data_IF_771809970953
#
_entry.id   IF_771809970953
#
_cell.length_a   1.000
_cell.length_b   1.000
_cell.length_c   1.000
_cell.angle_alpha   90.00
_cell.angle_beta   90.00
_cell.angle_gamma   90.00
#
_symmetry.space_group_name_H-M   'P 1'
#
loop_
_entity.id
_entity.type
_entity.pdbx_description
1 polymer ?
#
# COMPACT_ATOMS: atom_id res chain seq x y z
N UNK A 1 7.17 22.37 2.32
CA UNK A 1 8.19 22.09 1.12
C UNK A 1 9.24 23.06 1.61
N UNK A 2 9.90 24.27 2.44
CA UNK A 2 10.26 24.45 3.03
C UNK A 2 11.96 24.01 4.19
N UNK A 3 11.15 23.04 4.89
CA UNK A 3 12.06 22.48 5.81
C UNK A 3 12.70 21.13 4.76
N UNK A 4 12.32 20.71 3.56
CA UNK A 4 12.83 19.81 2.84
C UNK A 4 14.22 20.46 1.86
N UNK A 5 14.03 21.57 1.35
CA UNK A 5 14.75 22.75 1.49
C UNK A 5 16.46 22.48 1.08
N UNK A 6 15.91 22.92 3.08
CA UNK A 6 16.75 23.51 3.93
C UNK A 6 17.98 21.94 4.61
N UNK A 7 17.40 20.90 4.45
CA UNK A 7 18.35 19.63 4.10
C UNK A 7 19.04 19.32 3.22
N UNK A 8 18.88 19.48 2.42
CA UNK A 8 19.92 19.34 1.12
C UNK A 8 20.88 20.35 0.50
N UNK A 9 20.41 21.78 1.06
CA UNK A 9 21.04 22.92 1.13
C UNK A 9 22.59 22.63 2.55
N UNK A 10 22.31 22.03 3.74
CA UNK A 10 22.86 21.68 4.51
C UNK A 10 24.02 20.71 4.28
N UNK A 11 22.93 19.60 3.15
CA UNK A 11 24.01 18.56 2.48
C UNK A 11 25.49 18.92 1.73
N UNK A 12 24.81 19.92 0.87
CA UNK A 12 26.08 20.59 -0.23
C UNK A 12 26.78 21.68 0.74
N UNK A 13 26.69 22.10 1.67
CA UNK A 13 27.33 22.82 2.21
C UNK A 13 28.51 22.27 3.35
N UNK A 14 27.96 21.05 3.49
CA UNK A 14 28.60 19.86 4.69
C UNK A 14 29.86 19.44 3.61
N UNK A 15 29.05 18.84 2.22
CA UNK A 15 29.93 18.17 1.65
C UNK A 15 31.33 18.93 0.61
N UNK A 16 31.27 20.22 0.72
CA UNK A 16 31.63 20.76 -0.20
C UNK A 16 32.98 21.65 1.36
N UNK A 17 33.18 21.03 2.49
CA UNK A 17 33.90 21.54 3.75
C UNK A 17 34.71 22.82 4.03
N UNK A 18 33.97 23.81 3.41
CA UNK A 18 34.43 24.84 3.46
C UNK A 18 33.42 26.16 4.63
N UNK A 19 32.51 25.16 5.26
CA UNK A 19 31.38 25.52 6.13
C UNK A 19 32.18 24.95 7.75
N UNK A 20 32.26 25.78 8.71
CA UNK A 20 31.64 24.72 10.09
C UNK A 20 30.30 24.82 10.05
N UNK A 21 30.05 23.84 11.12
CA UNK A 21 28.77 23.59 11.48
C UNK A 21 27.86 24.90 12.13
N UNK A 22 28.42 26.12 12.74
CA UNK A 22 28.29 26.81 13.25
C UNK A 22 27.62 28.44 11.94
N UNK A 23 28.80 27.74 11.41
CA UNK A 23 28.77 29.01 10.04
C UNK A 23 26.92 28.29 9.07
N UNK A 24 26.78 27.54 9.20
CA UNK A 24 25.95 26.48 8.42
C UNK A 24 24.53 26.74 9.20
N UNK A 25 24.54 26.46 10.60
CA UNK A 25 23.57 26.70 11.38
C UNK A 25 23.23 28.46 11.00
N UNK A 26 23.84 29.24 11.23
CA UNK A 26 23.59 30.76 11.37
C UNK A 26 23.09 31.42 9.89
N UNK A 27 23.91 30.52 8.73
CA UNK A 27 23.03 30.73 7.45
C UNK A 27 21.83 30.55 6.98
N UNK A 28 21.51 29.38 7.14
CA UNK A 28 20.34 28.67 7.35
C UNK A 28 19.19 29.19 8.21
N UNK A 29 19.35 29.60 9.35
CA UNK A 29 18.63 29.62 10.69
C UNK A 29 18.08 28.44 10.95
N UNK A 30 19.15 26.98 11.28
CA UNK A 30 18.57 26.06 11.68
C UNK A 30 19.74 25.44 12.19
N UNK A 31 18.81 24.86 14.15
CA UNK A 31 19.48 24.77 15.18
C UNK A 31 20.42 24.15 14.79
N UNK A 32 21.86 24.49 15.92
CA UNK A 32 22.91 23.04 15.66
C UNK A 32 22.85 22.45 15.50
N UNK A 33 22.37 21.68 16.69
CA UNK A 33 22.12 19.91 17.20
C UNK A 33 21.21 19.27 15.51
N UNK A 34 20.59 19.93 14.81
CA UNK A 34 19.86 18.98 13.69
C UNK A 34 21.36 19.13 12.40
N UNK A 35 21.86 20.34 12.30
CA UNK A 35 22.94 20.40 11.32
C UNK A 35 24.34 18.96 11.76
N UNK A 36 24.82 18.95 13.05
CA UNK A 36 25.18 18.00 13.65
C UNK A 36 24.73 16.66 13.28
N UNK A 37 23.52 16.57 13.47
CA UNK A 37 23.00 15.13 13.06
C UNK A 37 22.97 14.80 12.11
N UNK A 38 22.78 15.75 10.99
CA UNK A 38 22.79 15.28 9.35
C UNK A 38 24.61 14.91 9.21
N UNK A 39 25.62 15.78 9.96
CA UNK A 39 26.63 15.48 9.16
C UNK A 39 27.44 14.64 9.98
N UNK A 40 26.96 13.31 11.29
CA UNK A 40 27.07 12.71 11.46
C UNK A 40 26.43 11.30 10.82
N UNK A 41 24.90 11.28 10.47
CA UNK A 41 24.33 10.53 9.13
C UNK A 41 25.36 10.50 8.06
N UNK A 42 25.69 11.85 7.30
CA UNK A 42 26.54 11.73 6.04
C UNK A 42 28.03 10.84 6.21
N UNK A 43 28.64 11.10 7.83
CA UNK A 43 29.50 10.22 7.96
C UNK A 43 29.54 8.95 8.01
N UNK A 44 28.03 8.55 8.35
CA UNK A 44 27.72 7.25 8.50
C UNK A 44 27.06 6.45 7.25
N UNK A 45 27.16 7.39 6.40
CA UNK A 45 26.69 6.52 5.17
C UNK A 45 25.45 6.60 4.81
N UNK A 46 24.61 7.43 5.48
CA UNK A 46 22.77 6.36 5.80
C UNK A 46 22.04 7.97 5.13
N UNK A 47 21.61 7.45 4.15
CA UNK A 47 20.68 8.68 3.26
C UNK A 47 19.94 9.73 4.57
N UNK A 48 20.43 11.12 3.68
CA UNK A 48 19.64 12.04 4.70
C UNK A 48 18.21 12.40 4.58
N UNK A 49 17.22 11.52 3.71
CA UNK A 49 16.13 12.11 3.37
C UNK A 49 15.01 11.54 4.29
N UNK A 50 14.04 12.42 4.90
CA UNK A 50 12.90 12.22 5.92
C UNK A 50 12.76 10.76 5.87
N UNK A 51 13.14 9.98 7.50
CA UNK A 51 12.15 8.48 7.22
C UNK A 51 10.98 9.01 8.17
N UNK A 52 9.80 8.41 7.08
CA UNK A 52 9.00 8.58 8.27
C UNK A 52 8.60 7.91 9.19
N UNK A 53 7.60 8.80 10.26
CA UNK A 53 7.21 8.24 11.64
C UNK A 53 6.70 7.00 11.32
N UNK A 54 6.63 5.67 12.32
CA UNK A 54 6.05 4.46 12.36
C UNK A 54 4.33 4.30 12.67
N UNK A 55 3.95 5.92 12.96
CA UNK A 55 2.40 5.86 13.19
C UNK A 55 1.99 5.18 13.71
N UNK A 56 0.47 5.14 13.90
CA UNK A 56 -0.45 4.29 14.87
C UNK A 56 -0.28 2.86 14.26
N UNK A 57 -0.29 1.72 14.84
CA UNK A 57 -0.68 0.24 14.84
C UNK A 57 -1.69 0.45 14.04
N UNK A 58 -1.75 -0.59 12.91
CA UNK A 58 -3.17 -0.58 12.63
C UNK A 58 -4.12 -1.88 13.24
N UNK A 59 -5.00 -1.52 12.93
CA UNK A 59 -6.12 -2.68 13.88
C UNK A 59 -5.86 -4.10 12.89
N UNK A 60 -6.03 -3.98 11.52
CA UNK A 60 -6.29 -5.22 10.91
C UNK A 60 -4.54 -5.33 10.48
N UNK A 61 -4.13 -6.26 11.15
CA UNK A 61 -2.54 -7.36 11.06
C UNK A 61 -3.19 -8.09 9.75
N UNK A 62 -1.47 -8.85 9.10
CA UNK A 62 -1.70 -9.21 8.23
C UNK A 62 -2.35 -10.51 8.22
N UNK A 63 -2.70 -11.00 9.44
CA UNK A 63 -3.66 -11.88 9.61
C UNK A 63 -4.85 -12.20 9.36
N UNK A 64 -5.45 -11.06 9.91
CA UNK A 64 -6.65 -10.60 9.42
C UNK A 64 -6.64 -10.04 7.90
N UNK A 65 -6.16 -9.48 7.90
CA UNK A 65 -6.23 -9.47 6.28
C UNK A 65 -6.11 -10.36 5.39
N UNK A 66 -5.16 -11.52 5.81
CA UNK A 66 -5.23 -13.00 5.16
C UNK A 66 -6.85 -13.43 5.31
N UNK A 67 -7.38 -13.96 6.81
CA UNK A 67 -9.14 -14.09 6.81
C UNK A 67 -9.73 -13.27 6.25
N UNK A 68 -9.38 -12.16 5.91
CA UNK A 68 -10.64 -11.21 5.07
C UNK A 68 -10.59 -11.90 3.27
N UNK A 69 -9.03 -12.30 2.75
CA UNK A 69 -9.15 -12.28 1.37
C UNK A 69 -9.38 -13.79 1.46
N UNK A 70 -9.21 -14.88 2.19
CA UNK A 70 -9.77 -15.81 2.22
C UNK A 70 -11.27 -15.87 2.10
N UNK A 71 -11.73 -15.17 2.84
CA UNK A 71 -13.46 -15.23 3.21
C UNK A 71 -13.87 -14.25 2.04
N UNK A 72 -13.49 -13.81 1.08
CA UNK A 72 -13.84 -13.22 -0.61
C UNK A 72 -13.23 -14.54 -1.07
N UNK A 73 -12.54 -14.62 -1.73
CA UNK A 73 -11.89 -16.18 -2.16
C UNK A 73 -13.40 -17.34 -2.28
N UNK A 74 -13.66 -17.67 -0.73
CA UNK A 74 -14.82 -19.06 -0.96
C UNK A 74 -16.01 -18.42 -0.93
N UNK A 75 -16.70 -17.19 -0.78
CA UNK A 75 -18.04 -16.38 -1.14
C UNK A 75 -17.48 -15.27 -1.62
N UNK A 76 -17.56 -14.65 -3.36
CA UNK A 76 -17.30 -13.88 -3.88
C UNK A 76 -18.35 -12.58 -3.41
N UNK A 77 -19.83 -13.52 -3.24
CA UNK A 77 -20.49 -12.57 -2.91
C UNK A 77 -20.77 -12.15 -1.57
N UNK A 78 -20.15 -12.21 -1.14
CA UNK A 78 -20.37 -12.23 0.63
C UNK A 78 -20.29 -10.48 0.95
N UNK A 79 -21.09 -9.81 1.64
CA UNK A 79 -21.47 -8.47 1.80
C UNK A 79 -20.13 -8.18 2.79
N UNK A 80 -19.62 -7.07 2.35
CA UNK A 80 -18.85 -6.26 3.66
C UNK A 80 -19.61 -6.33 4.78
N UNK A 81 -20.63 -6.19 5.30
CA UNK A 81 -21.55 -6.82 6.76
C UNK A 81 -21.15 -8.29 6.79
N UNK A 82 -21.23 -9.18 6.21
CA UNK A 82 -21.21 -10.10 6.01
C UNK A 82 -19.59 -10.94 6.84
N UNK A 83 -19.16 -10.16 6.20
CA UNK A 83 -17.35 -9.99 6.34
C UNK A 83 -17.37 -9.35 7.67
N UNK A 84 -17.15 -8.27 8.35
CA UNK A 84 -17.44 -7.80 9.79
C UNK A 84 -18.07 -8.67 10.67
N UNK A 85 -18.99 -9.44 10.88
CA UNK A 85 -19.97 -10.57 11.58
C UNK A 85 -19.18 -11.68 11.87
N UNK A 86 -18.46 -12.01 10.36
CA UNK A 86 -17.86 -13.05 10.65
C UNK A 86 -16.34 -12.91 11.64
N UNK A 87 -15.70 -11.89 11.54
CA UNK A 87 -14.55 -10.88 11.77
C UNK A 87 -14.64 -10.89 13.49
N UNK A 88 -15.81 -10.86 14.20
CA UNK A 88 -16.21 -10.43 15.08
C UNK A 88 -16.40 -11.70 15.88
N UNK A 89 -17.61 -12.51 15.17
CA UNK A 89 -17.55 -14.00 15.88
C UNK A 89 -16.47 -15.25 15.62
N UNK A 90 -16.06 -15.34 14.74
CA UNK A 90 -14.64 -16.13 14.68
C UNK A 90 -13.20 -15.28 15.38
N UNK A 91 -13.01 -14.41 15.23
CA UNK A 91 -11.50 -13.85 15.72
C UNK A 91 -11.66 -12.53 16.68
N UNK A 92 -12.99 -12.18 17.14
CA UNK A 92 -13.38 -11.26 18.09
C UNK A 92 -12.49 -9.86 17.56
N UNK A 93 -12.41 -9.23 16.75
CA UNK A 93 -12.23 -8.28 16.05
C UNK A 93 -13.31 -7.43 15.92
N UNK A 94 -13.69 -6.27 16.38
CA UNK A 94 -14.31 -5.25 16.16
C UNK A 94 -13.96 -4.22 15.19
N UNK A 95 -14.35 -4.13 13.97
CA UNK A 95 -13.97 -3.66 12.41
C UNK A 95 -14.80 -2.59 11.83
N UNK A 96 -14.95 -1.49 11.84
CA UNK A 96 -16.04 -0.94 10.73
C UNK A 96 -16.37 -1.67 9.64
N UNK A 97 -17.64 -0.94 8.59
CA UNK A 97 -17.19 -1.47 7.37
C UNK A 97 -16.67 -0.65 6.28
N UNK A 98 -16.23 0.36 6.60
CA UNK A 98 -15.57 1.85 6.13
C UNK A 98 -13.87 1.05 6.24
N UNK A 99 -13.57 0.67 7.26
CA UNK A 99 -12.07 -0.46 7.39
C UNK A 99 -12.17 -1.74 6.69
N UNK A 100 -12.84 -2.45 6.83
CA UNK A 100 -13.14 -3.46 5.83
C UNK A 100 -13.35 -2.61 4.34
N UNK A 101 -13.73 -1.92 3.62
CA UNK A 101 -14.03 -1.57 2.43
C UNK A 101 -13.13 -1.17 2.26
N UNK A 102 -12.08 -0.02 2.68
CA UNK A 102 -11.11 0.42 2.11
C UNK A 102 -9.67 -1.04 2.41
N UNK A 103 -10.06 -1.69 3.07
CA UNK A 103 -8.83 -3.21 3.04
C UNK A 103 -9.19 -3.88 1.99
N UNK A 104 -10.64 -4.38 1.31
CA UNK A 104 -10.94 -5.18 0.28
C UNK A 104 -10.13 -3.92 -1.19
N UNK A 105 -10.21 -2.40 -1.07
CA UNK A 105 -9.56 -1.69 -1.89
C UNK A 105 -8.41 -2.01 -2.22
N UNK A 106 -7.66 -2.04 -1.13
CA UNK A 106 -6.12 -2.02 -0.83
C UNK A 106 -5.76 -3.31 -1.56
N UNK A 107 -6.65 -4.14 -1.04
CA UNK A 107 -5.95 -5.86 -1.83
C UNK A 107 -7.03 -6.10 -3.21
N UNK A 108 -7.18 -5.09 -4.21
CA UNK A 108 -7.98 -5.14 -5.64
C UNK A 108 -9.11 -5.89 -5.62
N UNK A 109 -10.03 -6.57 -4.43
CA UNK A 109 -10.66 -7.18 -4.41
C UNK A 109 -12.46 -6.41 -5.21
N UNK A 110 -12.32 -5.33 -5.02
CA UNK A 110 -13.79 -4.30 -5.46
C UNK A 110 -13.53 -4.25 -6.82
N UNK A 111 -12.60 -5.02 -8.00
CA UNK A 111 -12.90 -4.69 -9.33
C UNK A 111 -14.58 -5.51 -9.46
N UNK A 112 -15.43 -4.71 -10.45
CA UNK A 112 -16.41 -5.02 -10.97
C UNK A 112 -16.66 -6.45 -11.73
N UNK A 113 -16.97 -7.44 -11.14
CA UNK A 113 -17.45 -8.67 -12.05
C UNK A 113 -17.50 -8.28 -13.38
N UNK A 114 -16.70 -8.90 -14.60
CA UNK A 114 -17.77 -8.99 -15.87
C UNK A 114 -18.49 -10.13 -15.79
N UNK A 115 -20.02 -9.43 -15.77
CA UNK A 115 -21.09 -10.37 -16.28
C UNK A 115 -22.26 -10.15 -16.80
N UNK A 116 -22.02 -10.23 -17.72
CA UNK A 116 -23.04 -10.59 -18.82
C UNK A 116 -22.66 -11.18 -19.94
N UNK A 117 -22.68 -12.49 -19.53
CA UNK A 117 -22.80 -13.79 -20.19
C UNK A 117 -24.46 -14.45 -20.62
N UNK A 118 -23.97 -14.28 -22.04
CA UNK A 118 -25.42 -15.06 -22.55
C UNK A 118 -25.80 -16.85 -21.90
N UNK A 119 -26.96 -16.70 -21.53
CA UNK A 119 -27.12 -17.79 -19.96
C UNK A 119 -27.07 -19.63 -21.64
N UNK A 120 -26.28 -19.78 -21.75
CA UNK A 120 -26.31 -21.18 -22.61
C UNK A 120 -26.37 -22.54 -22.00
N UNK A 121 -27.82 -23.04 -22.81
CA UNK A 121 -27.83 -24.87 -22.50
C UNK A 121 -26.57 -25.33 -22.81
N UNK A 122 -26.47 -26.57 -21.91
CA UNK A 122 -25.15 -27.30 -21.93
C UNK A 122 -25.04 -28.08 -23.13
N UNK A 123 -26.05 -28.21 -24.40
CA UNK A 123 -25.97 -28.46 -25.51
C UNK A 123 -24.95 -27.56 -26.29
N UNK A 124 -25.37 -25.80 -25.97
CA UNK A 124 -25.03 -25.16 -27.25
C UNK A 124 -23.61 -24.62 -26.56
N UNK A 125 -23.35 -24.86 -25.35
CA UNK A 125 -21.70 -24.42 -24.98
C UNK A 125 -20.90 -25.76 -25.77
N UNK A 126 -21.63 -27.02 -25.33
CA UNK A 126 -20.08 -27.77 -26.63
C UNK A 126 -20.63 -27.94 -27.80
N UNK A 127 -21.68 -27.74 -28.27
CA UNK A 127 -21.25 -26.97 -29.81
C UNK A 127 -20.43 -25.73 -29.94
N UNK A 128 -20.06 -24.53 -29.07
CA UNK A 128 -19.60 -23.16 -29.42
C UNK A 128 -18.12 -24.27 -28.68
N UNK A 129 -17.37 -25.19 -28.30
CA UNK A 129 -16.19 -25.67 -28.03
C UNK A 129 -15.87 -26.83 -28.72
N UNK A 130 -16.83 -27.53 -29.48
CA UNK A 130 -16.50 -28.25 -30.83
C UNK A 130 -16.01 -27.34 -31.56
N UNK A 131 -17.19 -26.19 -32.20
CA UNK A 131 -16.60 -25.20 -33.21
C UNK A 131 -15.42 -24.79 -33.20
N UNK A 132 -15.22 -24.26 -31.85
CA UNK A 132 -14.07 -23.40 -31.25
C UNK A 132 -12.80 -24.51 -31.89
N UNK A 133 -12.76 -25.51 -31.02
CA UNK A 133 -11.93 -27.16 -31.62
C UNK A 133 -11.57 -26.96 -32.76
N UNK A 134 -12.47 -27.20 -33.78
CA UNK A 134 -12.31 -26.74 -35.64
C UNK A 134 -12.09 -25.94 -36.24
N UNK A 135 -12.44 -24.72 -35.75
CA UNK A 135 -11.93 -23.57 -36.28
C UNK A 135 -10.47 -23.36 -35.71
N UNK A 136 -10.03 -23.26 -35.06
CA UNK A 136 -8.66 -23.18 -34.23
C UNK A 136 -7.00 -23.13 -35.36
N UNK A 137 -7.24 -23.67 -36.27
CA UNK A 137 -6.27 -23.57 -37.09
C UNK A 137 -6.70 -22.25 -38.62
N UNK A 138 -7.61 -21.70 -38.46
CA UNK A 138 -8.31 -21.23 -39.39
C UNK A 138 -7.10 -19.35 -39.11
N UNK A 139 -6.36 -19.41 -39.72
CA UNK A 139 -4.83 -18.32 -39.40
C UNK A 139 -4.73 -18.32 -41.03
#
# INVERSE_FOLDING_TARGET
MEQFIKRDEIRILLQGRKHTVNQIAATLGVGRATVFRLQKTLKEGTNLLHKKGAGRPTILRNLIKHSIAQYVRHDKKKTIRGIVTNLEEKGGTKVSKSTIGRCLQEMEYNKPWATLVPMLSEKNRLLLIEWGKKNENIH
#
